data_IF_004110006994
#
_entry.id   IF_004110006994
#
_cell.length_a   1.000
_cell.length_b   1.000
_cell.length_c   1.000
_cell.angle_alpha   90.00
_cell.angle_beta   90.00
_cell.angle_gamma   90.00
#
_symmetry.space_group_name_H-M   'P 1'
#
loop_
_entity.id
_entity.type
_entity.pdbx_description
1 polymer ?
#
# COMPACT_ATOMS: atom_id res chain seq x y z
N UNK A 1 -23.00 -1.84 -20.78
CA UNK A 1 -22.38 -1.27 -21.44
C UNK A 1 -20.88 -1.80 -21.05
N UNK A 2 -20.57 -3.30 -21.25
CA UNK A 2 -19.63 -3.80 -20.40
C UNK A 2 -18.04 -3.08 -20.40
N UNK A 3 -17.89 -2.18 -19.80
CA UNK A 3 -16.50 -1.17 -19.40
C UNK A 3 -15.09 -2.70 -19.67
N UNK A 4 -14.80 -2.76 -20.74
CA UNK A 4 -13.54 -3.24 -20.73
C UNK A 4 -12.34 -2.61 -19.82
N UNK A 5 -12.39 -3.03 -19.08
CA UNK A 5 -11.17 -2.95 -17.63
C UNK A 5 -9.61 -3.15 -18.65
N UNK A 6 -9.35 -2.16 -18.96
CA UNK A 6 -7.91 -2.47 -19.58
C UNK A 6 -7.17 -1.93 -18.32
N UNK A 7 -6.33 -2.83 -17.72
CA UNK A 7 -5.59 -2.85 -16.92
C UNK A 7 -4.37 -2.15 -16.96
N UNK A 8 -4.21 -2.05 -17.95
CA UNK A 8 -3.18 -0.55 -18.34
C UNK A 8 -3.03 0.19 -19.64
N UNK A 9 -3.74 1.43 -19.79
CA UNK A 9 -3.73 1.73 -21.07
C UNK A 9 -2.21 2.24 -21.64
N UNK A 10 -2.20 1.92 -22.62
CA UNK A 10 -1.40 2.36 -23.94
C UNK A 10 -1.50 3.53 -24.37
N UNK A 11 -0.71 4.38 -23.89
CA UNK A 11 -1.01 5.67 -25.09
C UNK A 11 -0.49 5.62 -26.35
N UNK A 12 0.48 4.94 -26.91
CA UNK A 12 0.48 4.79 -28.16
C UNK A 12 -1.11 3.74 -28.93
N UNK A 13 -1.83 2.89 -28.40
CA UNK A 13 -2.21 2.40 -29.26
C UNK A 13 -3.41 3.34 -29.25
N UNK A 14 -3.62 4.56 -28.64
CA UNK A 14 -4.59 5.77 -28.66
C UNK A 14 -3.82 6.92 -29.55
N UNK A 15 -2.27 6.72 -29.74
CA UNK A 15 -2.17 7.43 -30.80
C UNK A 15 -2.46 6.56 -32.37
N UNK A 16 -2.18 5.19 -32.37
CA UNK A 16 -2.74 4.44 -33.75
C UNK A 16 -4.12 4.64 -34.18
N UNK A 17 -5.35 4.68 -32.95
CA UNK A 17 -6.38 5.07 -33.50
C UNK A 17 -6.74 6.19 -33.58
N UNK A 18 -6.53 7.00 -33.10
CA UNK A 18 -6.52 8.54 -33.32
C UNK A 18 -5.95 9.07 -34.81
N UNK A 19 -4.62 8.74 -35.39
CA UNK A 19 -4.23 8.89 -36.62
C UNK A 19 -4.42 8.36 -37.74
N UNK A 20 -5.44 6.57 -37.33
CA UNK A 20 -6.11 5.99 -38.51
C UNK A 20 -7.35 6.98 -38.89
N UNK A 21 -7.97 7.54 -37.81
CA UNK A 21 -9.14 7.91 -37.90
C UNK A 21 -9.14 9.64 -38.88
N UNK A 22 -8.06 10.17 -38.13
CA UNK A 22 -7.76 11.35 -38.63
C UNK A 22 -6.75 11.27 -40.12
N UNK A 23 -6.55 10.34 -40.61
CA UNK A 23 -5.68 10.12 -42.19
C UNK A 23 -7.28 9.76 -43.10
N UNK A 24 -7.80 8.71 -42.16
CA UNK A 24 -9.54 8.73 -42.82
C UNK A 24 -9.81 9.77 -43.46
N UNK A 25 -10.20 10.55 -42.65
CA UNK A 25 -10.96 11.49 -42.79
C UNK A 25 -10.69 12.63 -43.79
N UNK A 26 -9.52 11.78 -44.35
CA UNK A 26 -8.65 13.22 -44.82
C UNK A 26 -8.48 12.66 -46.12
N UNK A 27 -8.82 10.96 -46.64
CA UNK A 27 -9.04 10.63 -47.74
C UNK A 27 -7.02 10.01 -47.42
N UNK A 28 -6.44 9.91 -46.63
CA UNK A 28 -5.06 9.24 -46.15
C UNK A 28 -5.59 7.86 -45.63
N UNK A 29 -4.45 7.45 -45.94
CA UNK A 29 -3.67 5.87 -45.24
C UNK A 29 -2.87 6.15 -44.22
N UNK A 30 -2.86 5.99 -42.77
CA UNK A 30 -1.88 6.39 -42.04
C UNK A 30 -0.66 4.94 -41.65
N UNK A 31 0.30 5.24 -41.89
CA UNK A 31 1.53 4.43 -42.43
C UNK A 31 2.05 3.26 -40.96
N UNK A 32 1.53 3.90 -39.74
CA UNK A 32 1.84 3.01 -38.57
C UNK A 32 3.18 3.56 -37.59
N UNK A 33 3.75 5.13 -38.74
CA UNK A 33 5.02 5.31 -37.74
C UNK A 33 4.70 6.78 -37.09
N UNK A 34 4.91 6.72 -36.05
CA UNK A 34 4.62 7.68 -34.96
C UNK A 34 5.85 8.11 -34.05
N UNK A 35 5.78 9.28 -33.15
CA UNK A 35 6.48 9.38 -32.20
C UNK A 35 6.54 10.91 -31.07
N UNK A 36 7.56 10.76 -30.15
CA UNK A 36 7.23 11.75 -29.41
C UNK A 36 8.29 13.44 -30.50
N UNK A 37 7.26 14.66 -30.27
CA UNK A 37 8.35 15.73 -31.06
C UNK A 37 9.23 16.18 -29.97
N UNK A 38 10.40 16.07 -30.39
CA UNK A 38 11.42 16.13 -29.46
C UNK A 38 11.69 17.43 -28.96
N UNK A 39 10.99 18.89 -29.17
CA UNK A 39 10.67 19.96 -28.81
C UNK A 39 9.98 20.21 -27.79
N UNK A 40 8.76 18.85 -27.91
CA UNK A 40 7.40 18.95 -26.94
C UNK A 40 7.42 17.51 -26.80
N UNK A 41 8.05 16.69 -25.65
CA UNK A 41 8.49 15.38 -25.73
C UNK A 41 7.32 14.74 -24.74
N UNK A 42 6.67 14.16 -25.38
CA UNK A 42 5.65 13.49 -24.07
C UNK A 42 5.79 12.85 -22.60
N UNK A 43 5.29 13.41 -22.11
CA UNK A 43 5.86 13.08 -20.47
C UNK A 43 5.07 13.03 -19.43
N UNK A 44 5.25 12.22 -18.43
CA UNK A 44 4.27 11.65 -17.62
C UNK A 44 4.73 12.63 -16.48
N UNK A 45 4.09 13.20 -15.59
CA UNK A 45 4.22 14.14 -14.70
C UNK A 45 3.18 14.02 -13.27
N UNK A 46 3.47 15.13 -12.21
CA UNK A 46 2.41 14.93 -11.02
C UNK A 46 1.84 13.25 -10.64
N UNK A 47 3.09 12.53 -10.85
CA UNK A 47 2.26 10.67 -10.29
C UNK A 47 2.17 10.83 -8.93
N UNK A 48 0.71 10.61 -8.68
CA UNK A 48 0.47 10.52 -7.05
C UNK A 48 -0.46 9.43 -6.95
N UNK A 49 -0.26 8.82 -5.70
CA UNK A 49 -1.13 7.43 -4.84
C UNK A 49 -1.54 8.23 -3.88
N UNK A 50 -3.41 8.14 -3.78
CA UNK A 50 -3.93 8.63 -2.27
C UNK A 50 -4.67 7.27 -1.83
N UNK A 51 -5.46 7.45 -0.56
CA UNK A 51 -6.34 7.04 -0.42
C UNK A 51 -7.82 8.03 0.04
N UNK A 52 -8.33 7.51 -0.59
CA UNK A 52 -9.76 8.49 -0.61
C UNK A 52 -10.69 7.71 0.28
N UNK A 53 -10.78 6.36 1.03
CA UNK A 53 -10.69 6.33 2.16
C UNK A 53 -9.59 5.35 3.38
N UNK A 54 -9.32 5.91 4.54
CA UNK A 54 -8.25 5.56 4.95
C UNK A 54 -8.56 4.99 6.54
N UNK A 55 -9.62 4.00 6.45
CA UNK A 55 -10.41 3.27 7.41
C UNK A 55 -10.48 2.10 7.23
N UNK A 56 -10.12 1.49 8.21
CA UNK A 56 -10.06 -0.10 8.09
C UNK A 56 -11.23 -0.05 9.22
N UNK A 57 -12.30 -1.14 9.10
CA UNK A 57 -13.45 -1.42 9.82
C UNK A 57 -13.13 -2.91 10.33
N UNK A 58 -12.73 -3.12 9.63
CA UNK A 58 -12.20 -4.92 10.30
C UNK A 58 -11.90 -5.01 11.69
N UNK A 59 -11.85 -5.84 12.65
CA UNK A 59 -11.40 -6.08 13.60
C UNK A 59 -10.35 -6.30 13.75
N UNK A 60 -8.72 -5.94 14.48
CA UNK A 60 -7.57 -6.79 14.48
C UNK A 60 -7.50 -7.67 14.67
N UNK A 61 -6.80 -8.35 14.41
CA UNK A 61 -6.71 -9.94 14.48
C UNK A 61 -6.17 -10.12 15.92
N UNK A 62 -6.54 -11.33 16.76
CA UNK A 62 -5.32 -11.10 18.07
C UNK A 62 -4.62 -13.13 17.46
N UNK A 63 -2.90 -12.49 17.74
CA UNK A 63 -2.02 -13.79 17.53
C UNK A 63 -1.70 -13.88 19.00
N UNK A 64 -2.20 -15.02 19.34
CA UNK A 64 -1.62 -15.26 20.75
C UNK A 64 -0.35 -16.38 21.10
N UNK A 65 0.79 -16.00 21.89
CA UNK A 65 2.13 -16.98 21.91
C UNK A 65 1.43 -18.24 22.88
N UNK A 66 2.42 -19.26 22.93
CA UNK A 66 2.15 -20.54 24.24
C UNK A 66 2.16 -19.75 25.08
N UNK A 67 1.16 -20.46 26.32
CA UNK A 67 0.99 -19.79 27.40
C UNK A 67 2.29 -20.14 28.45
N UNK A 68 2.74 -19.09 29.10
CA UNK A 68 3.79 -19.78 30.16
C UNK A 68 2.66 -19.63 31.59
N UNK A 69 3.37 -21.00 32.42
CA UNK A 69 2.69 -20.88 33.35
C UNK A 69 3.67 -21.08 34.85
N UNK A 70 3.14 -20.93 36.21
CA UNK A 70 4.40 -20.82 36.73
C UNK A 70 2.81 -20.77 38.39
N UNK A 71 3.85 -21.73 39.40
CA UNK A 71 2.50 -22.06 40.02
C UNK A 71 4.00 -21.68 41.75
N UNK A 72 2.93 -20.83 42.45
CA UNK A 72 3.61 -20.78 43.80
C UNK A 72 3.06 -21.66 44.63
N UNK A 73 3.71 -22.69 44.81
CA UNK A 73 3.53 -23.80 45.76
C UNK A 73 3.47 -23.12 47.46
N UNK A 74 4.30 -22.49 47.47
CA UNK A 74 4.77 -21.77 48.84
C UNK A 74 3.47 -21.26 49.25
N UNK A 75 3.72 -20.89 50.96
CA UNK A 75 3.00 -20.35 52.00
C UNK A 75 3.09 -18.43 51.65
N UNK A 76 3.99 -18.10 50.61
CA UNK A 76 4.82 -16.80 50.43
C UNK A 76 4.35 -16.21 49.06
N UNK A 77 4.36 -15.38 48.87
CA UNK A 77 4.01 -14.57 47.59
C UNK A 77 5.58 -14.96 47.00
N UNK A 78 5.62 -15.07 45.79
CA UNK A 78 7.57 -15.54 45.11
C UNK A 78 6.70 -14.59 44.14
N UNK A 79 8.10 -13.29 44.20
CA UNK A 79 8.07 -12.77 42.58
C UNK A 79 9.11 -13.64 41.32
N UNK A 80 8.21 -13.15 40.03
CA UNK A 80 8.87 -14.23 39.00
C UNK A 80 9.01 -12.93 37.69
N UNK A 81 9.77 -13.46 36.83
CA UNK A 81 9.86 -12.45 35.08
C UNK A 81 8.95 -13.41 34.36
N UNK A 82 8.24 -12.94 34.21
CA UNK A 82 7.36 -13.74 32.72
C UNK A 82 8.37 -12.45 31.60
N UNK A 83 8.76 -13.16 30.64
CA UNK A 83 9.14 -12.87 29.64
C UNK A 83 8.70 -13.60 27.88
N UNK A 84 8.90 -12.78 26.81
CA UNK A 84 8.07 -13.18 25.66
C UNK A 84 8.88 -12.62 24.67
N UNK A 85 9.25 -13.53 23.65
CA UNK A 85 9.65 -13.33 22.12
C UNK A 85 9.03 -14.08 21.21
N UNK A 86 8.39 -12.81 20.29
CA UNK A 86 7.87 -13.29 19.04
C UNK A 86 7.98 -12.99 18.13
N UNK A 87 8.79 -13.35 17.19
CA UNK A 87 8.84 -12.83 15.52
C UNK A 87 7.34 -12.61 14.48
N UNK A 88 6.94 -11.38 14.65
CA UNK A 88 5.54 -10.44 13.94
C UNK A 88 6.72 -10.71 12.39
N UNK A 89 6.11 -11.27 11.47
CA UNK A 89 5.87 -10.88 10.00
C UNK A 89 4.98 -9.54 9.29
N UNK A 90 5.33 -8.95 9.12
CA UNK A 90 4.40 -7.67 8.75
C UNK A 90 4.46 -7.82 7.08
N UNK A 91 3.35 -7.43 6.42
CA UNK A 91 3.37 -7.31 5.05
C UNK A 91 2.44 -6.30 4.54
N UNK A 92 2.96 -5.52 3.37
CA UNK A 92 2.08 -4.53 2.11
C UNK A 92 2.61 -4.91 1.17
N UNK A 93 1.15 -5.27 0.75
CA UNK A 93 1.16 -5.35 -1.24
C UNK A 93 0.80 -4.05 -1.99
N UNK A 94 1.03 -4.12 -3.11
CA UNK A 94 0.13 -3.21 -3.86
C UNK A 94 0.00 -3.15 -4.94
N UNK A 95 -0.81 -2.57 -5.41
CA UNK A 95 -1.10 -3.20 -7.50
C UNK A 95 -1.76 -2.02 -7.88
N UNK A 96 -1.64 -1.59 -9.11
CA UNK A 96 -2.04 -0.75 -10.02
C UNK A 96 -3.49 -0.90 -10.54
N UNK A 97 -4.63 -1.23 -10.74
CA UNK A 97 -5.65 -1.94 -11.15
C UNK A 97 -5.84 -0.88 -12.72
N UNK A 98 -6.05 0.05 -12.67
CA UNK A 98 -6.34 0.82 -13.90
C UNK A 98 -5.09 1.79 -13.87
N UNK A 99 -3.85 1.55 -14.55
CA UNK A 99 -2.90 2.69 -15.13
C UNK A 99 -2.56 3.35 -16.42
N UNK A 100 -1.48 3.63 -16.56
CA UNK A 100 -1.51 4.50 -17.96
C UNK A 100 -0.01 4.30 -18.20
N UNK A 101 0.71 4.14 -19.45
CA UNK A 101 1.62 3.64 -20.02
C UNK A 101 1.94 4.23 -21.06
N UNK A 102 3.43 5.24 -20.93
CA UNK A 102 3.80 6.26 -22.74
C UNK A 102 4.99 5.32 -22.87
N UNK A 103 4.95 3.81 -22.05
CA UNK A 103 6.46 3.33 -22.72
C UNK A 103 7.49 3.26 -21.88
N UNK A 104 7.45 4.22 -20.89
CA UNK A 104 8.41 4.38 -20.12
C UNK A 104 8.09 4.07 -18.67
N UNK A 105 8.43 3.32 -17.79
CA UNK A 105 8.18 3.11 -16.52
C UNK A 105 8.08 4.24 -15.46
N UNK A 106 7.26 4.95 -14.69
CA UNK A 106 7.09 5.60 -13.68
C UNK A 106 6.46 4.94 -12.55
N UNK A 107 7.49 4.93 -11.25
CA UNK A 107 7.35 4.49 -10.10
C UNK A 107 7.54 5.68 -9.20
N UNK A 108 7.05 5.93 -7.73
CA UNK A 108 6.82 6.54 -6.91
C UNK A 108 6.76 5.84 -5.83
N UNK A 109 7.17 6.26 -4.41
CA UNK A 109 7.25 5.89 -2.76
C UNK A 109 6.07 6.75 -2.19
N UNK A 110 4.77 6.28 -2.20
CA UNK A 110 3.69 6.92 -1.10
C UNK A 110 3.38 5.93 0.10
N UNK A 111 3.22 7.14 0.61
CA UNK A 111 3.62 6.84 2.05
C UNK A 111 2.35 7.49 2.64
N UNK A 112 1.24 6.44 2.97
CA UNK A 112 0.06 6.15 3.92
C UNK A 112 -0.45 6.23 5.41
N UNK A 113 -1.30 6.87 6.00
CA UNK A 113 -1.43 6.57 6.99
C UNK A 113 -2.82 5.92 6.86
N UNK A 114 -2.87 4.59 7.71
CA UNK A 114 -4.37 4.29 7.75
C UNK A 114 -4.59 3.81 9.04
N UNK A 115 -5.92 4.03 9.33
CA UNK A 115 -6.45 3.99 10.65
C UNK A 115 -7.48 2.52 11.25
N UNK A 116 -7.23 2.09 12.02
CA UNK A 116 -7.69 0.93 12.41
C UNK A 116 -9.04 1.70 13.44
N UNK A 117 -10.12 1.67 13.06
CA UNK A 117 -11.44 2.42 13.68
C UNK A 117 -12.06 1.72 14.94
N UNK A 118 -11.93 0.68 14.73
CA UNK A 118 -12.12 -0.17 16.30
C UNK A 118 -11.27 0.06 17.54
N UNK A 119 -9.80 -0.01 16.86
CA UNK A 119 -8.79 0.06 18.22
C UNK A 119 -8.39 1.64 18.67
N UNK A 120 -8.89 2.79 17.37
CA UNK A 120 -8.79 4.10 17.60
C UNK A 120 -7.00 4.24 17.39
N UNK A 121 -6.82 3.71 16.56
CA UNK A 121 -4.63 2.99 16.20
C UNK A 121 -4.28 4.11 14.83
N UNK A 122 -3.66 4.56 14.55
CA UNK A 122 -3.50 4.72 13.29
C UNK A 122 -1.49 4.17 12.68
N UNK A 123 -1.86 3.60 11.75
CA UNK A 123 -0.55 2.90 11.07
C UNK A 123 -0.07 3.66 9.65
N UNK A 124 1.78 3.82 10.29
CA UNK A 124 1.85 4.62 8.58
C UNK A 124 2.81 3.58 7.91
N UNK A 125 2.19 3.27 7.00
CA UNK A 125 2.74 2.45 5.45
C UNK A 125 3.44 2.81 4.47
N UNK A 126 4.80 2.65 3.85
CA UNK A 126 5.12 2.99 2.94
C UNK A 126 5.28 1.94 1.69
N UNK A 127 4.83 2.48 0.46
CA UNK A 127 5.04 1.20 -0.69
C UNK A 127 5.06 2.20 -2.04
N UNK A 128 5.87 1.20 -3.17
CA UNK A 128 5.87 1.52 -4.18
C UNK A 128 4.84 1.24 -5.32
N UNK A 129 4.44 2.65 -5.82
CA UNK A 129 3.17 2.54 -6.93
C UNK A 129 3.73 2.79 -8.44
N UNK A 130 3.34 2.08 -9.42
CA UNK A 130 4.08 2.13 -10.73
C UNK A 130 2.64 2.75 -11.69
N UNK A 131 2.40 3.25 -12.44
CA UNK A 131 1.83 3.69 -13.41
C UNK A 131 1.18 2.56 -14.27
N UNK A 132 2.56 1.93 -14.44
CA UNK A 132 2.45 0.99 -15.93
C UNK A 132 2.24 -0.09 -15.91
N UNK A 133 2.16 -1.03 -15.05
CA UNK A 133 2.19 -2.29 -14.59
C UNK A 133 1.26 -2.42 -13.69
N UNK A 134 0.45 -3.94 -13.80
CA UNK A 134 -0.76 -4.62 -12.81
C UNK A 134 -0.12 -5.28 -12.05
N UNK A 135 1.36 -5.57 -12.14
CA UNK A 135 2.25 -6.69 -10.72
C UNK A 135 2.07 -6.18 -9.62
N UNK A 136 1.56 -7.11 -9.12
CA UNK A 136 1.49 -7.25 -6.94
C UNK A 136 3.18 -6.86 -7.16
N UNK A 137 3.04 -5.66 -6.10
CA UNK A 137 4.82 -5.66 -5.57
C UNK A 137 3.93 -5.83 -3.88
N UNK A 138 4.77 -7.01 -3.16
CA UNK A 138 4.89 -7.23 -1.87
C UNK A 138 6.31 -6.74 -1.38
N UNK A 139 6.06 -6.58 -0.37
CA UNK A 139 6.95 -6.25 1.08
C UNK A 139 6.59 -6.77 2.29
N UNK A 140 7.92 -7.37 2.80
CA UNK A 140 7.23 -8.01 4.36
C UNK A 140 8.80 -7.10 4.82
N UNK A 141 8.34 -7.60 6.10
CA UNK A 141 8.66 -6.56 7.51
C UNK A 141 9.23 -7.57 8.33
N UNK A 142 10.41 -8.35 9.18
CA UNK A 142 10.20 -9.24 10.38
C UNK A 142 10.77 -8.53 11.42
N UNK A 143 9.66 -8.09 12.68
CA UNK A 143 9.93 -7.38 14.04
C UNK A 143 9.94 -8.58 14.80
N UNK A 144 10.86 -8.58 16.21
CA UNK A 144 10.74 -8.96 17.28
C UNK A 144 9.81 -7.89 17.87
N UNK A 145 8.57 -9.02 18.55
CA UNK A 145 8.14 -8.33 19.61
C UNK A 145 8.45 -8.88 21.11
N UNK A 146 8.54 -8.06 21.83
CA UNK A 146 9.27 -8.90 23.10
C UNK A 146 8.53 -8.23 24.17
N UNK A 147 8.45 -8.95 25.87
CA UNK A 147 7.70 -7.98 26.60
C UNK A 147 8.63 -8.79 28.22
N UNK A 148 9.06 -8.20 28.65
CA UNK A 148 9.51 -8.91 30.27
C UNK A 148 9.20 -8.02 31.39
N UNK A 149 8.17 -8.72 31.96
CA UNK A 149 7.62 -8.08 33.10
C UNK A 149 7.53 -8.77 34.86
N UNK A 150 7.97 -7.93 35.58
CA UNK A 150 7.84 -8.94 36.65
C UNK A 150 6.38 -8.88 37.81
N UNK A 151 6.02 -10.03 37.79
CA UNK A 151 4.85 -10.21 38.98
C UNK A 151 5.20 -10.46 40.14
N UNK A 152 4.40 -10.75 40.74
CA UNK A 152 4.17 -11.40 42.08
C UNK A 152 2.81 -12.30 41.95
N UNK A 153 3.37 -13.79 42.70
CA UNK A 153 2.79 -14.37 42.34
C UNK A 153 1.78 -14.83 43.63
N UNK A 154 0.91 -14.69 44.09
CA UNK A 154 0.28 -14.87 45.13
C UNK A 154 0.50 -16.35 45.96
N UNK A 155 0.13 -16.59 47.43
CA UNK A 155 0.93 -17.88 47.68
C UNK A 155 -0.13 -19.31 47.17
N UNK A 156 0.13 -20.35 47.31
CA UNK A 156 -0.97 -21.51 46.30
C UNK A 156 -1.72 -21.25 45.18
N UNK A 157 -0.96 -20.40 44.33
CA UNK A 157 -1.85 -20.03 42.75
C UNK A 157 -0.75 -20.20 41.85
N UNK A 158 -1.73 -21.19 40.80
CA UNK A 158 -1.08 -20.69 39.65
C UNK A 158 -1.15 -19.43 38.63
N UNK A 159 -0.21 -18.83 37.63
CA UNK A 159 -0.61 -17.89 36.90
C UNK A 159 -0.47 -18.51 35.66
N UNK A 160 -1.48 -18.22 34.95
CA UNK A 160 -1.06 -18.58 33.03
C UNK A 160 -1.07 -17.16 32.34
N UNK A 161 0.37 -16.80 31.49
CA UNK A 161 0.56 -15.77 31.20
C UNK A 161 0.66 -16.33 29.64
N UNK A 162 -0.38 -14.84 28.81
CA UNK A 162 0.21 -15.30 27.04
C UNK A 162 0.63 -13.50 26.78
N UNK A 163 1.66 -13.68 25.89
CA UNK A 163 1.58 -12.53 25.19
C UNK A 163 0.83 -12.52 23.77
N UNK A 164 -0.13 -11.42 23.53
CA UNK A 164 -1.26 -11.15 22.79
C UNK A 164 -0.78 -10.13 21.95
N UNK A 165 -0.43 -10.14 20.34
CA UNK A 165 -0.33 -9.40 19.48
C UNK A 165 -1.57 -9.31 18.99
N UNK A 166 -2.29 -8.05 18.73
CA UNK A 166 -2.88 -6.98 17.81
C UNK A 166 -2.39 -6.68 16.66
N UNK A 167 -2.84 -7.81 15.44
CA UNK A 167 -2.60 -7.42 14.41
C UNK A 167 -3.62 -6.83 13.40
N UNK A 168 -3.47 -5.78 12.54
CA UNK A 168 -4.20 -5.02 11.69
C UNK A 168 -4.75 -5.36 10.33
N UNK A 169 -5.56 -5.98 9.89
CA UNK A 169 -5.59 -6.55 8.45
C UNK A 169 -6.76 -5.50 7.52
N UNK A 170 -5.66 -5.12 6.45
CA UNK A 170 -6.25 -4.02 5.87
C UNK A 170 -6.04 -4.51 4.68
N UNK A 171 -7.37 -3.99 3.62
CA UNK A 171 -7.42 -3.84 2.05
C UNK A 171 -7.87 -3.03 1.61
N UNK A 172 -7.55 -1.67 1.26
CA UNK A 172 -8.21 -0.59 0.91
C UNK A 172 -7.84 -0.24 -0.63
N UNK A 173 -8.62 0.84 -1.29
CA UNK A 173 -8.88 0.99 -2.55
C UNK A 173 -7.80 2.41 -2.46
N UNK A 174 -6.92 2.79 -4.00
CA UNK A 174 -5.90 3.98 -4.07
C UNK A 174 -6.23 4.40 -5.30
N UNK A 175 -6.12 6.00 -5.16
CA UNK A 175 -6.57 6.60 -6.47
C UNK A 175 -5.33 6.54 -6.93
N UNK A 176 -4.78 6.75 -8.20
CA UNK A 176 -3.89 6.57 -9.25
C UNK A 176 -3.71 7.71 -9.94
N UNK A 177 -2.82 8.76 -9.27
CA UNK A 177 -2.98 9.78 -10.38
C UNK A 177 -1.78 10.18 -11.24
N UNK A 178 -1.70 10.89 -12.90
CA UNK A 178 -0.89 11.36 -12.94
C UNK A 178 -1.31 12.61 -13.79
N UNK A 179 -0.68 13.49 -14.67
CA UNK A 179 -0.85 14.27 -15.85
C UNK A 179 0.50 13.71 -16.83
N UNK A 180 -0.46 14.32 -18.17
CA UNK A 180 -0.18 13.53 -19.05
C UNK A 180 0.48 14.99 -20.55
N UNK A 181 1.27 15.29 -21.08
CA UNK A 181 1.49 16.45 -22.06
C UNK A 181 2.37 16.24 -22.82
N UNK A 182 2.48 16.97 -23.76
CA UNK A 182 3.65 16.72 -25.07
C UNK A 182 2.87 16.73 -26.29
N UNK A 183 3.56 17.00 -27.14
CA UNK A 183 3.13 16.26 -28.85
C UNK A 183 3.87 15.32 -28.75
N UNK A 184 2.60 14.82 -30.28
CA UNK A 184 2.92 13.20 -31.30
C UNK A 184 2.84 13.93 -32.55
N UNK A 185 3.97 13.27 -33.25
CA UNK A 185 3.93 12.87 -34.96
C UNK A 185 3.46 11.85 -35.14
N UNK A 186 2.74 11.51 -36.23
CA UNK A 186 1.99 10.38 -37.03
C UNK A 186 2.54 10.84 -38.78
N UNK A 187 2.62 9.69 -39.15
CA UNK A 187 3.16 9.73 -40.91
C UNK A 187 1.79 9.08 -41.41
N UNK A 188 1.37 9.66 -43.20
CA UNK A 188 0.56 8.88 -43.87
C UNK A 188 1.67 8.23 -44.28
N UNK A 189 1.01 6.95 -45.42
CA UNK A 189 1.32 5.98 -46.68
C UNK A 189 2.24 7.05 -47.41
N UNK A 190 1.90 8.29 -48.07
CA UNK A 190 2.32 9.26 -48.47
C UNK A 190 3.82 10.50 -48.47
N UNK A 191 4.27 10.03 -47.30
CA UNK A 191 5.07 10.39 -46.18
C UNK A 191 4.43 11.86 -46.21
N UNK A 192 3.43 12.25 -46.10
CA UNK A 192 2.75 13.47 -45.31
C UNK A 192 3.15 13.28 -43.72
N UNK A 193 3.95 14.31 -42.81
CA UNK A 193 3.65 14.28 -41.21
C UNK A 193 2.83 15.14 -40.62
N UNK A 194 1.89 14.61 -39.83
CA UNK A 194 1.46 15.81 -38.76
C UNK A 194 1.55 15.81 -36.99
N UNK A 195 1.37 16.76 -36.99
CA UNK A 195 1.46 16.88 -35.48
C UNK A 195 0.36 17.36 -34.90
N UNK A 196 0.06 16.86 -33.35
CA UNK A 196 -0.70 17.13 -32.61
C UNK A 196 -0.31 17.29 -31.26
N UNK A 197 -1.22 17.31 -30.05
CA UNK A 197 -0.68 17.48 -28.46
C UNK A 197 -1.53 15.66 -28.34
N UNK A 198 -1.20 15.83 -27.20
CA UNK A 198 -1.34 14.19 -26.67
C UNK A 198 -3.09 14.79 -26.30
N UNK A 199 -2.92 16.14 -25.77
CA UNK A 199 -4.75 16.19 -25.37
C UNK A 199 -5.65 16.03 -26.55
N UNK A 200 -5.36 16.37 -27.75
CA UNK A 200 -6.29 16.05 -28.64
C UNK A 200 -6.25 14.87 -29.16
N UNK A 201 -5.40 14.03 -29.29
CA UNK A 201 -5.43 12.53 -29.34
C UNK A 201 -6.22 11.87 -28.22
N UNK A 202 -6.42 12.24 -26.84
CA UNK A 202 -7.13 11.28 -25.81
C UNK A 202 -8.07 12.24 -25.64
N UNK A 203 -9.23 13.15 -26.35
CA UNK A 203 -9.65 14.00 -26.28
C UNK A 203 -10.66 13.77 -27.70
N UNK A 204 -10.09 13.44 -28.48
CA UNK A 204 -10.59 13.41 -29.89
C UNK A 204 -10.82 11.81 -30.06
N UNK A 205 -10.04 11.00 -29.22
CA UNK A 205 -10.91 9.58 -29.21
C UNK A 205 -12.33 9.25 -28.05
N UNK A 206 -12.46 10.23 -27.33
CA UNK A 206 -12.95 10.19 -25.73
C UNK A 206 -12.35 8.81 -24.98
N UNK A 207 -10.94 9.01 -24.68
CA UNK A 207 -10.78 7.92 -23.94
C UNK A 207 -10.98 7.99 -22.42
N UNK A 208 -10.83 6.71 -21.71
CA UNK A 208 -11.34 6.85 -20.45
C UNK A 208 -10.70 7.08 -19.46
N UNK A 209 -11.30 7.88 -18.39
CA UNK A 209 -10.54 8.18 -17.38
C UNK A 209 -9.92 9.15 -17.28
N UNK A 210 -9.66 10.23 -18.52
CA UNK A 210 -8.98 11.51 -18.07
C UNK A 210 -9.92 12.39 -18.20
N UNK A 211 -9.81 13.32 -17.34
CA UNK A 211 -10.31 14.74 -17.07
C UNK A 211 -9.31 15.75 -18.06
N UNK A 212 -9.66 16.57 -18.62
CA UNK A 212 -9.10 17.49 -19.28
C UNK A 212 -8.73 19.35 -19.19
N UNK A 213 -7.77 19.84 -18.49
CA UNK A 213 -7.89 21.29 -18.48
C UNK A 213 -7.07 22.14 -19.23
N UNK A 214 -7.69 23.02 -19.41
CA UNK A 214 -7.30 23.94 -20.51
C UNK A 214 -6.51 25.29 -19.40
N UNK A 215 -6.12 25.30 -18.45
CA UNK A 215 -5.94 26.30 -17.70
C UNK A 215 -4.72 27.01 -18.29
N UNK A 216 -3.77 26.43 -19.02
CA UNK A 216 -2.79 27.12 -20.00
C UNK A 216 -3.19 26.42 -21.29
N UNK A 217 -3.15 27.41 -22.41
CA UNK A 217 -4.23 27.44 -23.94
C UNK A 217 -2.80 27.32 -24.74
N UNK A 218 -1.22 26.99 -23.85
CA UNK A 218 -0.35 26.44 -24.73
C UNK A 218 0.20 26.01 -24.11
N UNK A 219 -0.47 24.94 -23.08
CA UNK A 219 -0.04 23.47 -22.52
C UNK A 219 -0.98 22.95 -22.00
N UNK A 220 -1.87 22.67 -22.93
CA UNK A 220 -3.22 21.45 -22.23
C UNK A 220 -2.70 20.28 -21.68
N UNK A 221 -3.29 20.03 -20.46
CA UNK A 221 -2.65 19.18 -19.70
C UNK A 221 -3.88 17.93 -19.49
N UNK A 222 -3.68 16.92 -19.73
CA UNK A 222 -4.45 15.64 -19.19
C UNK A 222 -4.44 14.79 -18.50
N UNK A 223 -4.95 14.89 -17.25
CA UNK A 223 -5.26 14.12 -16.02
C UNK A 223 -5.89 12.97 -15.72
N UNK A 224 -5.05 11.91 -15.73
CA UNK A 224 -5.03 10.54 -15.83
C UNK A 224 -5.80 10.24 -14.06
N UNK A 225 -6.65 9.55 -13.78
CA UNK A 225 -7.76 9.00 -12.73
C UNK A 225 -7.34 7.53 -12.76
N UNK A 226 -6.75 6.66 -12.20
CA UNK A 226 -6.64 5.68 -12.10
C UNK A 226 -6.56 4.90 -10.92
N UNK A 227 -6.97 3.70 -10.63
CA UNK A 227 -6.78 3.27 -9.34
C UNK A 227 -5.87 2.41 -9.49
N UNK A 228 -6.01 1.79 -7.99
CA UNK A 228 -5.33 0.75 -7.14
C UNK A 228 -5.91 0.16 -5.82
N UNK A 229 -4.90 -0.40 -5.52
CA UNK A 229 -5.25 -1.46 -4.09
C UNK A 229 -3.76 -1.69 -3.56
N UNK A 230 -4.12 -1.03 -1.82
CA UNK A 230 -2.89 -1.60 -0.87
C UNK A 230 -3.87 -2.61 -0.08
N UNK A 231 -3.01 -3.59 0.23
CA UNK A 231 -3.70 -4.95 1.37
C UNK A 231 -2.31 -5.49 1.84
N UNK A 232 -2.54 -5.78 3.27
CA UNK A 232 -1.43 -5.79 4.44
C UNK A 232 -1.96 -6.86 5.71
N UNK A 233 -0.81 -6.81 5.99
CA UNK A 233 -1.06 -6.74 7.69
C UNK A 233 0.11 -5.96 8.45
N UNK A 234 -0.64 -5.49 9.80
CA UNK A 234 0.56 -4.83 10.26
C UNK A 234 0.41 -4.96 12.00
N UNK A 235 1.43 -5.06 12.82
CA UNK A 235 1.22 -4.91 14.46
C UNK A 235 0.83 -3.78 14.91
N UNK A 236 -0.34 -3.44 15.67
CA UNK A 236 -0.80 -2.51 16.03
C UNK A 236 -0.10 -1.97 17.69
N UNK A 237 -0.62 -3.61 18.37
CA UNK A 237 -0.40 -3.16 20.04
C UNK A 237 -0.13 -4.88 20.33
N UNK A 238 0.48 -4.28 21.54
CA UNK A 238 1.04 -6.12 22.05
C UNK A 238 0.79 -6.08 23.71
N UNK A 239 0.11 -6.93 24.26
CA UNK A 239 0.12 -6.89 25.50
C UNK A 239 0.09 -8.49 26.85
N UNK A 240 0.83 -8.27 27.59
CA UNK A 240 0.37 -9.80 28.15
C UNK A 240 -1.12 -10.23 28.96
N UNK A 241 -1.99 -10.89 28.53
CA UNK A 241 -2.84 -11.55 29.22
C UNK A 241 -2.74 -12.11 30.21
N UNK A 242 -2.96 -12.36 31.56
CA UNK A 242 -2.67 -12.88 32.65
C UNK A 242 -4.00 -13.51 33.29
N UNK A 243 -4.08 -14.78 33.66
CA UNK A 243 -5.06 -16.03 34.23
C UNK A 243 -4.44 -16.15 35.78
N UNK A 244 -4.86 -15.76 36.61
CA UNK A 244 -4.52 -15.91 38.07
C UNK A 244 -6.09 -16.87 38.78
N UNK A 245 -5.37 -18.41 38.83
CA UNK A 245 -6.33 -19.33 39.69
C UNK A 245 -5.75 -19.95 40.86
N UNK A 246 -6.19 -20.62 42.19
CA UNK A 246 -6.08 -21.44 42.93
C UNK A 246 -5.22 -22.80 42.67
N UNK A 247 -4.47 -22.72 43.15
CA UNK A 247 -4.14 -24.03 43.33
C UNK A 247 -5.19 -25.06 43.53
N UNK A 248 -5.15 -26.67 42.82
CA UNK A 248 -6.05 -27.76 43.51
C UNK A 248 -6.43 -27.55 45.16
N UNK A 249 -7.00 -27.79 45.68
CA UNK A 249 -7.39 -28.07 46.92
C UNK A 249 -6.96 -26.62 47.80
N UNK A 250 -6.65 -25.72 47.40
CA UNK A 250 -6.63 -24.28 48.13
C UNK A 250 -7.60 -23.35 47.59
N UNK A 251 -7.88 -22.54 48.48
CA UNK A 251 -9.04 -21.69 48.27
C UNK A 251 -8.60 -20.06 47.95
N UNK A 252 -9.15 -19.93 46.91
CA UNK A 252 -8.71 -18.16 46.01
C UNK A 252 -10.04 -17.65 45.32
N UNK A 253 -9.46 -16.60 44.88
CA UNK A 253 -10.12 -16.08 43.72
C UNK A 253 -9.45 -16.51 42.48
N UNK A 254 -10.24 -16.48 41.15
CA UNK A 254 -9.74 -16.14 39.76
C UNK A 254 -9.59 -14.96 39.92
N UNK A 255 -8.34 -14.76 38.91
CA UNK A 255 -8.04 -13.04 38.35
C UNK A 255 -7.58 -13.01 37.10
N UNK A 256 -8.15 -11.95 36.33
CA UNK A 256 -7.64 -11.53 35.10
C UNK A 256 -7.30 -10.34 35.11
N UNK A 257 -6.04 -9.99 33.96
CA UNK A 257 -5.76 -8.92 34.18
C UNK A 257 -4.41 -9.11 33.05
N UNK A 258 -4.21 -7.39 32.45
CA UNK A 258 -3.70 -7.31 31.49
C UNK A 258 -2.33 -6.23 31.79
N UNK A 259 -1.23 -7.18 31.21
CA UNK A 259 -0.08 -5.97 31.55
C UNK A 259 -0.01 -5.10 30.32
N UNK A 260 0.58 -3.63 30.26
CA UNK A 260 0.30 -3.52 29.12
C UNK A 260 1.87 -3.71 28.37
N UNK A 261 1.86 -3.62 26.80
CA UNK A 261 2.87 -4.62 25.97
C UNK A 261 3.52 -3.34 25.28
N UNK A 262 4.16 -3.48 24.14
CA UNK A 262 4.53 -2.61 23.41
C UNK A 262 3.43 -1.93 22.26
N UNK A 263 3.87 -0.32 21.97
CA UNK A 263 2.84 -0.16 20.69
C UNK A 263 3.75 -0.28 19.63
N UNK A 264 2.95 -0.73 18.28
CA UNK A 264 3.86 -1.50 17.15
C UNK A 264 3.65 -0.15 16.08
N UNK A 265 2.82 0.65 16.78
CA UNK A 265 2.11 1.49 15.45
C UNK A 265 3.18 2.41 14.65
N UNK A 266 4.03 2.97 15.45
CA UNK A 266 5.55 3.43 15.21
C UNK A 266 6.85 2.83 15.07
N UNK A 267 7.35 3.22 13.90
CA UNK A 267 8.72 2.62 13.89
C UNK A 267 9.77 2.38 14.63
N UNK A 268 9.84 1.51 15.57
CA UNK A 268 11.28 1.34 16.37
C UNK A 268 12.30 1.26 14.84
N UNK A 269 12.65 2.19 14.62
CA UNK A 269 13.96 2.01 13.63
C UNK A 269 15.21 1.41 13.94
N UNK A 270 15.51 0.08 14.78
CA UNK A 270 16.58 -0.24 14.82
C UNK A 270 17.07 -0.20 13.46
N UNK A 271 17.79 0.91 13.40
CA UNK A 271 18.47 1.51 12.24
C UNK A 271 19.98 0.07 11.52
N UNK A 272 19.15 -1.37 10.69
CA UNK A 272 20.06 -1.79 10.03
C UNK A 272 21.00 -1.23 8.64
N UNK A 273 21.65 -0.70 8.52
CA UNK A 273 22.73 -0.28 7.69
C UNK A 273 22.26 -0.92 6.60
N UNK A 274 21.25 -0.13 5.41
CA UNK A 274 20.89 0.06 4.32
C UNK A 274 22.00 0.35 3.48
N UNK A 275 23.10 -0.84 3.63
CA UNK A 275 24.20 0.11 2.13
C UNK A 275 23.52 0.85 1.27
N UNK A 276 23.78 1.56 0.77
CA UNK A 276 23.26 2.50 -0.50
C UNK A 276 24.32 1.37 -1.73
N UNK A 277 23.57 1.16 -2.90
CA UNK A 277 23.91 0.68 -3.42
C UNK A 277 24.63 1.79 -4.65
N UNK A 278 26.25 1.49 -4.80
CA UNK A 278 27.11 2.32 -5.33
C UNK A 278 26.30 2.16 -6.87
N UNK A 279 26.03 2.47 -7.80
CA UNK A 279 26.67 2.22 -9.28
C UNK A 279 27.71 2.85 -10.31
N UNK A 280 28.32 1.91 -10.17
CA UNK A 280 29.67 2.62 -11.11
C UNK A 280 28.99 2.34 -12.74
#
# INVERSE_FOLDING_TARGET
MEVINMAILDIWAEVDKFATNYCKGRGLTYSGKKGPVPQYPLIMTNFQSSLPDDRVLTPPEHVATLPKTYDNITSRPQTTTLSFSEELTESTSTTTTEGVSIGTELSSTQTFKIKFVEVGLTQTVSSEYTTTSSKTLTTEKKRIVTSAEQITVPPYTRIKAVLVIENGIYDLITDVTCDLNGMIYFEATNGTSFLSTIYEVLKGNNTPDFTFSFEDPEDPTCHFNGSGKIKGNSGLNSYVRVEQSPLEGYSGQYRQYILPGQDLTTDIITSENFGIPIFN
#
